data_IF_591029185024
#
_entry.id   IF_591029185024
#
_cell.length_a   1.000
_cell.length_b   1.000
_cell.length_c   1.000
_cell.angle_alpha   90.00
_cell.angle_beta   90.00
_cell.angle_gamma   90.00
#
_symmetry.space_group_name_H-M   'P 1'
#
loop_
_entity.id
_entity.type
_entity.pdbx_description
1 polymer ?
#
# COMPACT_ATOMS: atom_id res chain seq x y z
N UNK A 1 0.85 -2.99 11.56
CA UNK A 1 0.47 -3.46 12.38
C UNK A 1 0.43 -5.35 12.57
N UNK A 2 -0.90 -5.60 11.37
CA UNK A 2 -0.71 -6.71 11.32
C UNK A 2 0.68 -7.93 10.66
N UNK A 3 1.54 -7.36 9.76
CA UNK A 3 2.79 -8.07 9.75
C UNK A 3 3.68 -8.44 11.15
N UNK A 4 3.85 -7.64 12.08
CA UNK A 4 4.46 -7.64 13.13
C UNK A 4 3.83 -9.07 14.04
N UNK A 5 2.65 -9.28 14.02
CA UNK A 5 2.23 -9.72 14.97
C UNK A 5 2.22 -11.45 14.42
N UNK A 6 2.13 -11.86 13.01
CA UNK A 6 2.24 -12.60 12.89
C UNK A 6 3.86 -13.03 12.41
N UNK A 7 4.50 -12.25 12.12
CA UNK A 7 6.03 -12.43 12.17
C UNK A 7 6.45 -13.04 13.71
N UNK A 8 5.74 -12.00 14.53
CA UNK A 8 5.90 -12.75 16.10
C UNK A 8 6.03 -14.23 16.26
N UNK A 9 4.99 -14.47 15.81
CA UNK A 9 3.83 -15.73 15.77
C UNK A 9 4.87 -16.86 15.38
N UNK A 10 5.28 -16.42 13.95
CA UNK A 10 6.18 -17.83 12.80
C UNK A 10 7.19 -17.34 13.53
N UNK A 11 8.01 -16.63 14.39
CA UNK A 11 9.25 -16.89 14.97
C UNK A 11 8.73 -17.71 16.51
N UNK A 12 8.11 -17.76 16.49
CA UNK A 12 7.91 -18.23 18.08
C UNK A 12 7.78 -19.83 17.91
N UNK A 13 6.76 -20.32 16.39
CA UNK A 13 6.55 -21.35 16.37
C UNK A 13 8.00 -21.92 15.69
N UNK A 14 8.82 -21.50 14.91
CA UNK A 14 10.31 -21.64 14.44
C UNK A 14 10.88 -22.08 15.88
N UNK A 15 11.23 -21.23 16.93
CA UNK A 15 11.69 -21.70 18.19
C UNK A 15 11.34 -22.97 19.03
N UNK A 16 10.49 -22.99 18.72
CA UNK A 16 9.64 -24.53 19.03
C UNK A 16 9.85 -25.56 18.51
N UNK A 17 10.21 -25.59 17.40
CA UNK A 17 10.41 -26.72 16.49
C UNK A 17 9.31 -27.18 15.79
N UNK A 18 8.04 -26.36 15.63
CA UNK A 18 6.91 -26.32 14.95
C UNK A 18 6.79 -26.00 13.42
N UNK A 19 7.35 -25.11 13.11
CA UNK A 19 7.35 -24.69 11.47
C UNK A 19 9.33 -24.64 11.74
N UNK A 20 9.56 -25.22 10.28
CA UNK A 20 11.21 -24.62 9.72
C UNK A 20 11.04 -23.50 8.98
N UNK A 21 9.99 -23.05 8.52
CA UNK A 21 10.21 -21.46 7.68
C UNK A 21 8.55 -20.88 7.47
N UNK A 22 8.90 -20.07 7.00
CA UNK A 22 7.73 -19.15 7.00
C UNK A 22 6.62 -19.48 6.09
N UNK A 23 7.22 -20.00 4.86
CA UNK A 23 5.98 -20.57 4.03
C UNK A 23 5.17 -21.58 4.70
N UNK A 24 5.88 -22.50 5.33
CA UNK A 24 5.44 -24.06 6.01
C UNK A 24 4.30 -23.38 6.98
N UNK A 25 4.61 -22.44 8.55
CA UNK A 25 3.68 -21.08 9.24
C UNK A 25 2.50 -21.06 8.74
N UNK A 26 2.78 -20.39 7.23
CA UNK A 26 1.33 -19.92 6.71
C UNK A 26 0.70 -20.99 6.05
N UNK A 27 1.15 -22.28 5.25
CA UNK A 27 0.17 -23.02 4.88
C UNK A 27 -0.20 -24.28 5.73
N UNK A 28 0.78 -24.53 7.19
CA UNK A 28 -0.26 -25.28 8.30
C UNK A 28 -1.13 -24.44 9.36
N UNK A 29 -1.00 -23.39 9.35
CA UNK A 29 -1.65 -22.55 10.63
C UNK A 29 -2.18 -21.41 10.39
N UNK A 30 -1.65 -20.43 9.57
CA UNK A 30 -1.73 -18.92 9.27
C UNK A 30 -2.47 -18.54 8.04
N UNK A 31 -2.41 -19.49 7.12
CA UNK A 31 -3.03 -18.82 5.90
C UNK A 31 -4.49 -19.45 6.09
N UNK A 32 -5.42 -18.35 5.03
CA UNK A 32 -7.21 -18.68 4.96
C UNK A 32 -7.65 -19.65 4.63
N UNK A 33 -7.02 -20.83 4.34
CA UNK A 33 -7.46 -22.16 4.35
C UNK A 33 -7.06 -22.91 5.38
N UNK A 34 -6.79 -22.91 6.21
CA UNK A 34 -6.37 -23.39 7.36
C UNK A 34 -7.21 -23.45 8.65
N UNK A 35 -7.58 -24.41 8.98
CA UNK A 35 -8.69 -25.06 10.18
C UNK A 35 -8.36 -24.07 11.50
N UNK A 36 -7.42 -23.64 11.61
CA UNK A 36 -6.80 -22.26 12.14
C UNK A 36 -7.08 -21.05 11.98
N UNK A 37 -7.57 -20.75 10.95
CA UNK A 37 -7.97 -19.24 10.56
C UNK A 37 -9.17 -19.27 11.07
N UNK A 38 -8.78 -18.02 11.62
CA UNK A 38 -9.99 -16.58 12.28
C UNK A 38 -10.11 -15.71 10.92
N UNK A 39 -11.10 -15.68 10.59
CA UNK A 39 -12.00 -14.57 10.08
C UNK A 39 -11.78 -13.25 10.36
N UNK A 40 -10.88 -12.23 10.09
CA UNK A 40 -11.30 -11.09 10.75
C UNK A 40 -12.24 -10.28 9.84
N UNK A 41 -13.08 -9.13 10.79
CA UNK A 41 -13.63 -8.56 10.21
C UNK A 41 -12.85 -7.17 9.07
N UNK A 42 -12.79 -7.29 7.81
CA UNK A 42 -12.16 -6.87 6.96
C UNK A 42 -13.03 -5.48 6.45
N UNK A 43 -12.49 -4.36 7.06
CA UNK A 43 -12.76 -3.20 7.14
C UNK A 43 -12.88 -2.81 5.28
N UNK A 44 -13.79 -2.26 4.49
CA UNK A 44 -14.04 -1.89 3.62
C UNK A 44 -12.83 -0.36 3.16
N UNK A 45 -12.11 -1.11 1.47
CA UNK A 45 -11.07 0.68 1.23
C UNK A 45 -11.93 2.17 1.38
N UNK A 46 -13.41 1.66 1.64
CA UNK A 46 -13.95 3.45 1.65
C UNK A 46 -13.76 3.66 3.36
N UNK A 47 -13.93 2.61 4.05
CA UNK A 47 -13.51 2.87 6.03
C UNK A 47 -12.08 3.35 5.91
N UNK A 48 -11.20 2.65 5.54
CA UNK A 48 -10.16 2.82 5.59
C UNK A 48 -9.75 4.31 5.05
N UNK A 49 -10.40 4.77 4.02
CA UNK A 49 -10.21 6.54 3.72
C UNK A 49 -10.56 7.00 5.01
N UNK A 50 -12.02 6.84 5.62
CA UNK A 50 -12.33 7.44 6.33
C UNK A 50 -11.67 7.52 7.51
N UNK A 51 -11.16 6.56 8.22
CA UNK A 51 -10.25 6.21 9.27
C UNK A 51 -9.34 7.36 9.13
N UNK A 52 -8.52 7.04 8.07
CA UNK A 52 -6.88 7.88 7.82
C UNK A 52 -7.44 9.44 7.52
N UNK A 53 -8.83 9.09 6.91
CA UNK A 53 -9.14 11.18 7.12
C UNK A 53 -9.35 11.58 9.04
N UNK A 54 -10.00 10.75 9.55
CA UNK A 54 -10.36 10.36 10.96
C UNK A 54 -9.01 11.23 11.75
N UNK A 55 -7.90 10.68 11.61
CA UNK A 55 -6.84 10.68 12.29
C UNK A 55 -5.69 11.96 11.32
N UNK A 56 -6.25 12.63 10.28
CA UNK A 56 -6.12 13.59 9.92
C UNK A 56 -4.62 13.17 9.51
N UNK A 57 -4.54 12.12 8.72
CA UNK A 57 -3.53 11.87 7.79
C UNK A 57 -4.24 11.86 6.61
N UNK A 58 -3.36 11.38 5.20
CA UNK A 58 -3.76 11.66 4.15
C UNK A 58 -3.91 10.23 3.46
N UNK A 59 -5.00 10.02 2.78
CA UNK A 59 -5.46 8.71 2.08
C UNK A 59 -4.55 8.72 0.95
N UNK A 60 -3.95 7.28 0.57
CA UNK A 60 -3.54 7.21 -0.97
C UNK A 60 -3.21 6.02 -0.80
N UNK A 61 -3.79 5.51 -1.95
CA UNK A 61 -3.80 4.49 -2.84
C UNK A 61 -2.83 3.60 -3.04
N UNK A 62 -1.86 3.01 -2.45
CA UNK A 62 -0.45 2.45 -2.88
C UNK A 62 -0.25 1.49 -4.00
N UNK A 63 0.45 1.40 -4.98
CA UNK A 63 0.86 0.29 -5.43
C UNK A 63 -0.47 -0.05 -6.78
N UNK A 64 -1.03 0.57 -7.34
CA UNK A 64 -2.13 0.17 -7.90
C UNK A 64 -2.30 -1.01 -8.86
N UNK A 65 -1.18 -0.53 -9.83
CA UNK A 65 -1.40 -1.93 -10.80
C UNK A 65 -0.86 -2.95 -10.17
N UNK A 66 -0.30 -3.31 -9.26
CA UNK A 66 0.03 -4.63 -8.42
C UNK A 66 -1.36 -5.57 -8.12
N UNK A 67 -2.75 -5.03 -8.19
CA UNK A 67 -3.58 -5.19 -7.76
C UNK A 67 -4.18 -6.56 -8.80
N UNK A 68 -3.68 -6.16 -9.68
CA UNK A 68 -4.22 -6.74 -11.37
C UNK A 68 -5.37 -6.68 -12.01
N UNK A 69 -5.88 -5.76 -11.91
CA UNK A 69 -7.08 -5.30 -12.10
C UNK A 69 -6.93 -4.77 -13.62
N UNK A 70 -8.09 -4.87 -14.36
CA UNK A 70 -8.75 -4.08 -15.86
C UNK A 70 -8.61 -2.70 -15.67
N UNK A 71 -8.06 -1.81 -16.65
CA UNK A 71 -8.35 -0.44 -16.74
C UNK A 71 -9.39 -0.05 -16.05
N UNK A 72 -10.99 -0.66 -16.38
CA UNK A 72 -11.76 0.09 -16.17
C UNK A 72 -12.33 -0.45 -14.23
N UNK A 73 -12.29 -1.61 -13.89
CA UNK A 73 -12.35 -1.73 -12.98
C UNK A 73 -11.21 -0.98 -11.83
N UNK A 74 -9.85 -0.61 -12.13
CA UNK A 74 -9.01 0.37 -11.33
C UNK A 74 -9.69 1.65 -11.15
N UNK A 75 -9.80 1.97 -12.35
CA UNK A 75 -10.67 3.65 -12.68
C UNK A 75 -11.99 3.57 -11.95
N UNK A 76 -12.94 2.65 -11.72
CA UNK A 76 -14.22 2.61 -10.72
C UNK A 76 -13.65 2.35 -9.45
N UNK A 77 -12.68 1.53 -9.05
CA UNK A 77 -12.17 1.69 -7.51
C UNK A 77 -11.65 2.92 -7.26
N UNK A 78 -10.94 3.53 -8.27
CA UNK A 78 -10.43 4.99 -7.96
C UNK A 78 -11.14 6.04 -7.50
N UNK A 79 -12.78 6.23 -8.63
CA UNK A 79 -13.77 6.74 -8.63
C UNK A 79 -14.07 6.93 -7.18
N UNK A 80 -14.48 5.33 -6.54
CA UNK A 80 -15.41 5.45 -5.19
C UNK A 80 -14.78 5.84 -4.26
N UNK A 81 -13.03 5.71 -4.12
CA UNK A 81 -12.47 5.96 -3.54
C UNK A 81 -12.86 7.75 -3.56
N UNK A 82 -12.43 8.31 -4.25
CA UNK A 82 -12.53 9.32 -4.36
C UNK A 82 -13.64 10.33 -3.65
N UNK A 83 -14.48 9.81 -4.07
CA UNK A 83 -16.04 9.64 -3.30
C UNK A 83 -15.80 9.79 -1.69
N UNK A 84 -15.32 9.14 -1.27
CA UNK A 84 -15.05 8.39 -0.24
C UNK A 84 -13.56 9.40 0.62
N UNK A 85 -13.47 10.17 -0.04
CA UNK A 85 -12.36 11.15 0.04
C UNK A 85 -10.64 10.62 -0.02
N UNK A 86 -10.56 10.04 -0.93
CA UNK A 86 -8.96 9.74 -0.91
C UNK A 86 -8.34 10.73 -2.11
N UNK A 87 -7.09 10.93 -1.22
CA UNK A 87 -6.70 12.60 -1.72
C UNK A 87 -5.11 12.20 -2.89
N UNK A 88 -4.59 10.83 -2.86
CA UNK A 88 -3.42 10.66 -3.88
C UNK A 88 -3.16 9.28 -4.03
N UNK A 89 -3.12 8.83 -5.42
CA UNK A 89 -2.68 7.50 -5.95
C UNK A 89 -0.86 7.63 -5.96
N UNK A 90 -0.54 6.58 -5.34
CA UNK A 90 1.00 6.47 -5.47
C UNK A 90 1.03 6.25 -7.23
N UNK A 91 1.80 7.14 -8.01
CA UNK A 91 2.26 6.83 -9.36
C UNK A 91 3.35 6.72 -9.69
N UNK A 92 4.76 6.73 -9.08
CA UNK A 92 5.67 6.39 -8.73
C UNK A 92 6.53 5.41 -7.42
N UNK A 93 6.48 4.15 -8.71
CA UNK A 93 6.66 3.14 -7.71
C UNK A 93 8.41 2.20 -8.39
N UNK A 94 8.73 1.38 -7.54
CA UNK A 94 10.10 0.84 -7.77
C UNK A 94 10.10 -0.39 -8.93
N UNK A 95 9.03 -0.89 -9.23
CA UNK A 95 8.82 -1.62 -10.24
C UNK A 95 7.98 -1.18 -11.72
N UNK A 96 7.36 -0.09 -11.43
CA UNK A 96 6.64 0.75 -12.35
C UNK A 96 7.81 0.88 -14.06
N UNK A 97 6.66 0.38 -15.20
CA UNK A 97 7.41 0.57 -16.33
C UNK A 97 7.15 2.26 -16.69
N UNK A 98 7.67 3.08 -17.43
CA UNK A 98 7.25 4.39 -17.88
C UNK A 98 5.76 4.30 -18.55
N UNK A 99 5.26 3.04 -18.79
CA UNK A 99 4.11 3.21 -19.12
C UNK A 99 3.09 3.29 -18.84
N UNK A 100 3.31 2.63 -17.01
CA UNK A 100 2.34 2.49 -16.34
C UNK A 100 2.53 3.86 -14.97
N UNK A 101 3.72 4.29 -14.96
CA UNK A 101 3.30 5.21 -14.29
C UNK A 101 2.96 6.76 -14.86
N UNK A 102 2.77 6.80 -16.01
CA UNK A 102 2.54 7.56 -17.21
C UNK A 102 0.57 7.14 -16.64
N UNK A 103 0.00 6.05 -16.85
CA UNK A 103 -0.83 5.91 -16.83
C UNK A 103 -1.69 6.23 -15.52
N UNK A 104 -1.08 5.90 -14.39
CA UNK A 104 -0.87 6.30 -13.06
C UNK A 104 -1.35 7.47 -12.96
N UNK A 105 -0.32 8.50 -13.06
CA UNK A 105 -0.02 9.93 -12.97
C UNK A 105 -1.49 10.28 -14.01
N UNK A 106 -2.06 9.76 -15.77
CA UNK A 106 -3.22 10.48 -15.87
C UNK A 106 -4.26 9.74 -15.37
N UNK A 107 -4.21 8.65 -14.50
CA UNK A 107 -5.86 8.30 -13.55
C UNK A 107 -5.76 9.46 -12.28
N UNK A 108 -5.19 9.77 -11.56
CA UNK A 108 -4.84 10.51 -10.89
C UNK A 108 -5.07 11.95 -11.15
N UNK A 109 -4.97 12.52 -12.37
CA UNK A 109 -4.98 13.77 -12.82
C UNK A 109 -6.64 13.92 -13.77
N UNK A 110 -6.81 12.62 -14.19
CA UNK A 110 -8.90 12.21 -14.50
C UNK A 110 -9.79 12.63 -13.18
N UNK A 111 -9.36 12.11 -12.10
CA UNK A 111 -9.94 12.58 -10.78
C UNK A 111 -9.63 13.11 -9.97
N UNK A 112 -8.95 14.28 -10.29
CA UNK A 112 -8.23 15.47 -9.24
C UNK A 112 -7.14 15.13 -8.23
N UNK A 113 -6.94 13.52 -7.81
CA UNK A 113 -5.81 13.25 -6.81
C UNK A 113 -4.50 13.73 -7.15
N UNK A 114 -3.89 14.34 -6.38
CA UNK A 114 -2.50 14.20 -6.28
C UNK A 114 -2.09 12.86 -6.45
N UNK A 115 -0.51 12.93 -6.69
CA UNK A 115 0.13 12.02 -6.51
C UNK A 115 1.63 11.68 -5.61
N UNK A 116 1.17 10.38 -5.47
CA UNK A 116 3.05 10.07 -4.39
C UNK A 116 3.95 9.02 -5.01
N UNK A 117 4.80 8.69 -4.25
CA UNK A 117 5.85 7.76 -4.69
C UNK A 117 6.46 7.30 -3.46
N UNK A 118 6.52 5.60 -3.77
CA UNK A 118 7.67 5.34 -3.18
C UNK A 118 8.32 3.93 -3.72
N UNK A 119 9.72 3.75 -3.10
CA UNK A 119 10.22 2.16 -3.04
C UNK A 119 9.58 0.98 -2.71
N UNK A 120 8.89 1.35 -1.84
CA UNK A 120 8.17 -0.12 -1.11
C UNK A 120 9.16 -1.01 -0.17
N UNK A 121 10.47 -0.10 0.43
CA UNK A 121 11.37 -0.91 1.04
C UNK A 121 10.81 -1.39 2.35
N UNK A 122 11.15 -2.77 2.34
CA UNK A 122 10.90 -4.01 3.52
C UNK A 122 11.86 -4.15 4.22
N UNK A 123 13.21 -3.67 4.37
CA UNK A 123 14.80 -4.39 4.57
C UNK A 123 14.49 -5.55 3.96
N UNK A 124 15.12 -6.42 4.88
CA UNK A 124 15.16 -8.62 4.40
C UNK A 124 14.63 -8.86 3.79
N UNK A 125 13.69 -8.20 3.78
CA UNK A 125 11.51 -8.91 3.15
C UNK A 125 11.91 -8.93 2.01
N UNK A 126 12.20 -7.62 1.14
CA UNK A 126 12.48 -7.39 -0.53
C UNK A 126 14.31 -7.31 -0.86
N UNK A 127 14.80 -8.37 -0.60
CA UNK A 127 16.18 -7.49 -0.89
C UNK A 127 16.92 -7.30 -2.72
N UNK A 128 17.59 -6.34 -2.25
CA UNK A 128 17.98 -5.52 -3.30
C UNK A 128 16.63 -4.31 -3.72
N UNK A 129 15.94 -4.64 -3.13
CA UNK A 129 15.08 -2.52 -3.23
C UNK A 129 15.95 -2.09 -1.91
N UNK A 130 16.36 -0.79 -2.10
CA UNK A 130 16.80 0.27 -0.94
C UNK A 130 15.47 1.18 -0.94
N UNK A 131 15.98 1.96 0.01
CA UNK A 131 15.45 3.21 0.54
C UNK A 131 14.88 3.91 0.06
N UNK A 132 14.42 4.47 -0.98
CA UNK A 132 14.57 5.95 -1.79
C UNK A 132 14.72 5.89 -2.92
N UNK A 133 15.65 4.70 -3.33
CA UNK A 133 16.09 4.65 -4.89
C UNK A 133 15.49 2.93 -5.49
N UNK A 134 14.58 2.68 -4.77
CA UNK A 134 14.19 1.36 -5.63
C UNK A 134 15.47 0.49 -5.79
N UNK A 135 14.94 -0.08 -7.04
CA UNK A 135 16.38 -0.99 -7.36
C UNK A 135 17.05 0.09 -8.36
N UNK A 136 18.06 1.45 -8.11
CA UNK A 136 18.68 1.85 -7.99
C UNK A 136 18.36 2.89 -9.31
N UNK A 137 17.22 2.91 -9.80
CA UNK A 137 15.89 3.85 -11.23
C UNK A 137 15.22 5.02 -10.52
N UNK A 138 14.84 4.55 -9.11
CA UNK A 138 13.93 5.32 -8.48
C UNK A 138 14.48 6.64 -7.88
N UNK A 139 13.09 7.65 -8.85
CA UNK A 139 13.49 9.24 -8.65
C UNK A 139 11.94 9.44 -8.17
N UNK A 140 12.05 10.44 -6.84
CA UNK A 140 10.57 10.95 -6.21
C UNK A 140 10.65 12.15 -6.53
N UNK A 141 10.41 13.27 -7.39
CA UNK A 141 10.79 14.60 -6.70
C UNK A 141 10.11 15.19 -5.14
N UNK A 142 10.69 16.03 -4.47
CA UNK A 142 10.63 16.61 -3.14
C UNK A 142 8.88 17.41 -3.78
N UNK A 143 8.94 17.89 -4.48
CA UNK A 143 7.67 18.45 -5.00
C UNK A 143 6.30 18.26 -4.87
N UNK A 144 6.30 16.58 -4.73
CA UNK A 144 5.54 15.71 -4.44
C UNK A 144 4.99 15.69 -2.78
N UNK A 145 6.12 15.11 -2.02
CA UNK A 145 5.76 15.50 -0.63
C UNK A 145 5.39 17.17 -0.19
N UNK A 146 5.71 18.09 -0.72
CA UNK A 146 5.50 19.52 -1.02
C UNK A 146 4.18 19.51 -0.78
N UNK A 147 3.41 19.22 -1.76
CA UNK A 147 2.02 19.12 -2.33
C UNK A 147 1.20 18.16 -1.02
N UNK A 148 1.52 17.31 -0.87
CA UNK A 148 0.96 16.53 -0.13
C UNK A 148 0.59 17.33 1.43
N UNK A 149 2.13 17.41 1.53
CA UNK A 149 1.78 18.53 3.10
C UNK A 149 1.05 19.71 2.80
N UNK A 150 1.22 20.57 1.84
CA UNK A 150 -0.27 21.79 1.32
C UNK A 150 -1.19 20.87 1.97
N UNK A 151 -1.72 19.95 0.94
CA UNK A 151 -2.73 19.23 0.90
C UNK A 151 -3.25 19.13 2.31
N UNK A 152 -2.61 18.55 3.33
CA UNK A 152 -3.05 17.91 4.43
C UNK A 152 -3.20 19.27 5.33
N UNK A 153 -2.55 20.52 5.23
CA UNK A 153 -3.31 22.17 5.75
C UNK A 153 -3.60 22.33 5.13
N UNK A 154 -4.65 22.34 4.09
CA UNK A 154 -5.91 22.63 3.50
C UNK A 154 -6.97 21.47 4.39
N UNK A 155 -6.87 20.54 4.59
CA UNK A 155 -7.95 19.50 4.80
C UNK A 155 -8.11 20.04 6.70
N UNK A 156 -6.96 20.00 6.93
CA UNK A 156 -7.45 19.72 8.65
C UNK A 156 -7.17 21.04 9.58
N UNK A 157 -6.10 21.95 9.04
CA UNK A 157 -6.08 23.45 9.33
C UNK A 157 -4.42 23.47 10.64
N UNK A 158 -3.61 22.79 9.85
CA UNK A 158 -2.96 22.03 11.35
C UNK A 158 -1.30 22.50 10.63
#
# INVERSE_FOLDING_TARGET
HCISSAASDVYKRQDHGYVKSLPEAFDRYLGDHTKYFVPREKITPAQAVSLILAVKGIPVLAHPTLYHMGKDNLSSLVRHLKEAGLVALEAVYSTYSAGEERQMRQLAARYGLLISGGSDFHGKSKPGLELGTGYGKLFIPEDILIALKKKRKELFDV
#
